data_IF_762699315549
#
_entry.id   IF_762699315549
#
_cell.length_a   1.000
_cell.length_b   1.000
_cell.length_c   1.000
_cell.angle_alpha   90.00
_cell.angle_beta   90.00
_cell.angle_gamma   90.00
#
_symmetry.space_group_name_H-M   'P 1'
#
loop_
_entity.id
_entity.type
_entity.pdbx_description
1 polymer ?
#
# COMPACT_ATOMS: atom_id res chain seq x y z
N UNK A 1 15.77 1.14 14.56
CA UNK A 1 14.70 0.22 15.10
C UNK A 1 13.68 0.67 14.33
N UNK A 2 13.01 1.66 15.09
CA UNK A 2 11.78 2.05 14.31
C UNK A 2 11.52 2.10 12.76
N UNK A 3 12.41 2.89 12.08
CA UNK A 3 12.67 3.19 10.87
C UNK A 3 12.92 1.71 10.00
N UNK A 4 13.98 0.82 10.88
CA UNK A 4 13.96 -0.32 10.35
C UNK A 4 12.57 -1.53 9.83
N UNK A 5 11.67 -1.65 11.37
CA UNK A 5 10.95 -2.07 10.81
C UNK A 5 10.04 -1.76 9.91
N UNK A 6 10.24 -0.19 10.12
CA UNK A 6 9.07 0.90 8.68
C UNK A 6 9.44 0.07 7.48
N UNK A 7 10.80 0.35 7.28
CA UNK A 7 10.98 -0.13 5.81
C UNK A 7 11.00 -1.65 5.83
N UNK A 8 10.86 -2.49 6.63
CA UNK A 8 10.57 -3.87 6.55
C UNK A 8 9.34 -4.64 6.49
N UNK A 9 8.88 -3.53 7.33
CA UNK A 9 7.01 -3.85 6.93
C UNK A 9 6.43 -3.30 5.78
N UNK A 10 6.52 -2.20 5.35
CA UNK A 10 6.20 -1.53 4.09
C UNK A 10 6.14 -1.99 2.77
N UNK A 11 7.66 -2.74 2.76
CA UNK A 11 8.80 -3.75 1.60
C UNK A 11 8.18 -4.93 1.88
N UNK A 12 6.92 -5.50 2.73
CA UNK A 12 6.75 -6.59 2.66
C UNK A 12 5.18 -6.13 2.15
N UNK A 13 4.31 -5.54 2.72
CA UNK A 13 2.63 -5.62 3.18
C UNK A 13 2.50 -4.79 2.14
N UNK A 14 3.44 -3.96 1.40
CA UNK A 14 2.64 -3.17 0.31
C UNK A 14 2.93 -3.81 -0.64
N UNK A 15 3.52 -4.83 -1.61
CA UNK A 15 3.31 -5.58 -2.72
C UNK A 15 2.03 -6.69 -2.26
N UNK A 16 1.76 -7.13 -0.84
CA UNK A 16 0.87 -8.42 -0.92
C UNK A 16 -0.53 -7.40 -1.21
N UNK A 17 -0.73 -6.42 0.07
CA UNK A 17 -1.98 -5.69 -0.25
C UNK A 17 -2.25 -5.00 -1.59
N UNK A 18 -1.17 -4.43 -2.40
CA UNK A 18 -1.10 -4.08 -3.32
C UNK A 18 -2.09 -5.40 -4.50
N UNK A 19 -1.63 -6.33 -4.39
CA UNK A 19 -1.85 -7.50 -5.02
C UNK A 19 -3.53 -8.03 -5.26
N UNK A 20 -3.81 -8.19 -3.60
CA UNK A 20 -5.44 -8.14 -3.13
C UNK A 20 -6.14 -6.93 -4.14
N UNK A 21 -5.76 -5.78 -3.49
CA UNK A 21 -6.78 -4.68 -3.89
C UNK A 21 -6.55 -4.62 -5.71
N UNK A 22 -5.30 -4.92 -6.08
CA UNK A 22 -5.64 -4.90 -7.72
C UNK A 22 -6.50 -5.96 -8.59
N UNK A 23 -6.69 -7.10 -7.62
CA UNK A 23 -6.88 -8.32 -7.61
C UNK A 23 -8.80 -8.36 -8.02
N UNK A 24 -9.16 -7.54 -6.76
CA UNK A 24 -10.34 -6.52 -6.42
C UNK A 24 -10.65 -6.13 -7.23
N UNK A 25 -10.43 -4.63 -7.28
CA UNK A 25 -10.76 -3.77 -8.25
C UNK A 25 -9.80 -4.20 -9.87
N UNK A 26 -9.80 -5.07 -10.10
CA UNK A 26 -9.66 -5.51 -11.86
C UNK A 26 -10.33 -4.88 -12.59
N UNK A 27 -11.89 -4.91 -12.62
CA UNK A 27 -12.81 -4.15 -13.36
C UNK A 27 -12.43 -3.03 -13.49
N UNK A 28 -12.41 -2.12 -12.45
CA UNK A 28 -11.86 -0.69 -12.65
C UNK A 28 -10.82 -0.17 -12.98
N UNK A 29 -10.00 -0.81 -12.48
CA UNK A 29 -8.34 -0.72 -13.20
C UNK A 29 -8.15 -0.96 -14.62
N UNK A 30 -8.83 -1.68 -14.81
CA UNK A 30 -8.77 -2.20 -16.78
C UNK A 30 -9.88 -1.36 -17.54
N UNK A 31 -10.57 -0.38 -16.60
CA UNK A 31 -11.48 0.69 -17.32
C UNK A 31 -10.80 1.50 -17.53
N UNK A 32 -9.69 2.24 -16.80
CA UNK A 32 -8.92 3.33 -16.89
C UNK A 32 -7.95 3.13 -17.97
N UNK A 33 -8.47 3.56 -19.29
CA UNK A 33 -7.17 3.47 -20.35
C UNK A 33 -5.68 4.87 -20.17
N UNK A 34 -5.90 5.15 -19.14
CA UNK A 34 -5.03 6.29 -18.57
C UNK A 34 -3.83 6.00 -17.69
N UNK A 35 -4.15 4.71 -16.65
CA UNK A 35 -3.48 4.27 -15.79
C UNK A 35 -3.36 5.01 -14.42
N UNK A 36 -3.67 6.23 -14.42
CA UNK A 36 -3.98 6.78 -13.12
C UNK A 36 -4.86 6.23 -12.00
N UNK A 37 -5.58 5.08 -12.35
CA UNK A 37 -6.11 4.57 -10.85
C UNK A 37 -5.05 3.94 -10.47
N UNK A 38 -3.77 3.60 -10.98
CA UNK A 38 -3.31 2.14 -10.96
C UNK A 38 -2.22 3.19 -9.72
N UNK A 39 -1.66 4.13 -9.72
CA UNK A 39 -0.71 5.36 -9.13
C UNK A 39 -1.19 5.59 -8.16
N UNK A 40 -2.97 6.17 -7.96
CA UNK A 40 -3.59 6.68 -7.11
C UNK A 40 -3.62 5.27 -5.66
N UNK A 41 -4.15 4.17 -6.34
CA UNK A 41 -4.37 2.40 -5.54
C UNK A 41 -3.27 2.59 -4.79
N UNK A 42 -1.54 2.74 -5.60
CA UNK A 42 -0.29 2.66 -5.32
C UNK A 42 -0.28 3.56 -3.59
N UNK A 43 -0.58 4.80 -4.40
CA UNK A 43 -0.33 5.87 -3.10
C UNK A 43 -0.84 5.74 -2.05
N UNK A 44 -2.15 5.73 -2.24
CA UNK A 44 -3.06 5.13 -0.70
C UNK A 44 -2.50 4.02 -0.08
N UNK A 45 -2.52 3.16 -0.38
CA UNK A 45 -1.89 2.03 -0.09
C UNK A 45 -0.66 2.07 0.43
N UNK A 46 0.35 2.60 0.43
CA UNK A 46 1.52 3.01 1.22
C UNK A 46 1.58 3.54 1.68
N UNK A 47 0.65 5.09 1.71
CA UNK A 47 0.48 5.89 2.95
C UNK A 47 0.09 4.78 4.32
N UNK A 48 -1.42 3.99 3.82
CA UNK A 48 -1.57 3.74 4.88
C UNK A 48 -1.51 2.72 5.46
N UNK A 49 -0.56 1.50 5.14
CA UNK A 49 0.72 0.99 5.38
C UNK A 49 1.51 0.98 6.46
N UNK A 50 2.50 2.62 5.45
CA UNK A 50 3.51 3.25 6.16
C UNK A 50 2.77 4.06 7.57
N UNK A 51 1.41 4.52 7.47
CA UNK A 51 0.96 4.93 8.88
C UNK A 51 0.64 3.59 9.88
N UNK A 52 0.09 2.68 9.89
CA UNK A 52 -0.37 1.28 10.22
C UNK A 52 1.01 0.77 10.64
N UNK A 53 2.42 0.83 9.94
CA UNK A 53 3.56 0.39 10.83
C UNK A 53 4.38 1.36 11.66
N UNK A 54 3.96 2.79 11.17
CA UNK A 54 4.69 3.86 12.05
C UNK A 54 4.07 3.74 13.91
N UNK A 55 2.43 3.53 14.18
CA UNK A 55 1.98 3.36 14.94
C UNK A 55 1.87 2.11 15.63
N UNK A 56 2.13 0.55 15.03
CA UNK A 56 2.75 -0.22 15.68
C UNK A 56 4.12 -0.37 16.33
N UNK A 57 4.63 0.41 15.76
CA UNK A 57 6.17 0.26 16.32
C UNK A 57 6.20 1.50 17.55
N UNK A 58 5.19 2.77 17.40
CA UNK A 58 5.25 4.01 18.15
C UNK A 58 3.56 3.90 18.59
N UNK A 59 3.32 3.12 19.83
CA UNK A 59 2.01 3.01 20.35
C UNK A 59 2.24 4.14 21.10
N UNK A 60 1.71 5.45 21.24
CA UNK A 60 1.78 5.92 22.34
C UNK A 60 0.33 6.84 22.00
#
# INVERSE_FOLDING_TARGET
>A
MAIIFVGVWVGITVPIVLSVVFAMLKPIVMTDNIGISMIVMGLLVALLEGYIGIKLVLPR
#
